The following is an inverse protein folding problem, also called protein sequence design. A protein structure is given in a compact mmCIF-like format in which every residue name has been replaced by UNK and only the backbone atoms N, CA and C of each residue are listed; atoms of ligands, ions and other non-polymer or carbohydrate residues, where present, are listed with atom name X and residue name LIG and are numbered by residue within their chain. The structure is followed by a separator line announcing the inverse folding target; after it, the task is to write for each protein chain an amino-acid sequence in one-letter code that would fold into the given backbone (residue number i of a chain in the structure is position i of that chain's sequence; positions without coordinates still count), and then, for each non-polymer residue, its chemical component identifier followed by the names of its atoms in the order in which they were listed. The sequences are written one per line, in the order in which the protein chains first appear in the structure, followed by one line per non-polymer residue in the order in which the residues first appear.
data_IF_813055862489
#
_entry.id   IF_813055862489
#
_cell.length_a   1.000
_cell.length_b   1.000
_cell.length_c   1.000
_cell.angle_alpha   90.00
_cell.angle_beta   90.00
_cell.angle_gamma   90.00
#
_symmetry.space_group_name_H-M   'P 1'
#
loop_
_entity.id
_entity.type
_entity.pdbx_description
1 polymer ?
#
# COMPACT_ATOMS: atom_id res chain seq x y z
N UNK A 1 -15.91 -19.16 22.26
CA UNK A 1 -14.63 -18.78 22.64
C UNK A 1 -14.57 -18.05 23.87
N UNK A 2 -14.13 -18.36 24.87
CA UNK A 2 -14.40 -17.18 26.27
C UNK A 2 -14.00 -15.87 25.77
N UNK A 3 -14.44 -14.95 26.77
CA UNK A 3 -14.24 -13.45 26.25
C UNK A 3 -12.90 -13.17 26.94
N UNK A 4 -12.32 -13.51 27.93
CA UNK A 4 -10.69 -14.11 27.87
C UNK A 4 -9.73 -14.34 26.57
N UNK A 5 -9.94 -14.96 25.88
CA UNK A 5 -9.32 -15.22 24.63
C UNK A 5 -8.97 -14.69 23.60
N UNK A 6 -10.52 -13.66 23.29
CA UNK A 6 -10.40 -12.77 22.58
C UNK A 6 -9.11 -11.78 23.08
N UNK A 7 -9.56 -10.71 24.15
CA UNK A 7 -8.65 -9.85 24.96
C UNK A 7 -7.32 -10.33 24.83
N UNK A 8 -7.18 -11.02 25.29
CA UNK A 8 -5.72 -11.99 25.17
C UNK A 8 -4.95 -11.81 23.80
N UNK A 9 -6.02 -12.27 22.86
CA UNK A 9 -5.72 -12.27 21.59
C UNK A 9 -5.15 -11.26 21.26
N UNK A 10 -6.19 -9.86 21.45
CA UNK A 10 -5.87 -8.66 21.17
C UNK A 10 -4.73 -7.92 21.66
N UNK A 11 -4.25 -7.92 23.26
CA UNK A 11 -3.52 -7.49 23.83
C UNK A 11 -1.59 -7.96 23.11
N UNK A 12 -1.92 -9.25 22.72
CA UNK A 12 -0.51 -9.79 22.11
C UNK A 12 -0.82 -9.45 20.49
N UNK A 13 -1.50 -9.17 19.57
CA UNK A 13 -1.47 -8.28 18.80
C UNK A 13 -0.97 -7.01 18.70
N UNK A 14 -1.64 -5.92 19.67
CA UNK A 14 -1.35 -4.83 20.02
C UNK A 14 0.30 -4.61 20.30
N UNK A 15 0.33 -5.87 20.97
CA UNK A 15 2.18 -5.57 22.02
C UNK A 15 3.39 -5.80 19.89
N UNK A 16 2.55 -7.03 19.16
CA UNK A 16 3.37 -6.83 18.16
C UNK A 16 3.57 -5.74 17.37
N UNK A 17 2.37 -5.01 16.88
CA UNK A 17 2.49 -3.93 16.69
C UNK A 17 3.58 -3.03 17.36
N UNK A 18 3.46 -2.30 18.74
CA UNK A 18 4.18 -1.98 19.25
C UNK A 18 6.25 -1.84 19.63
N UNK A 19 5.65 -3.59 19.37
CA UNK A 19 7.68 -4.09 18.73
C UNK A 19 8.02 -3.68 18.01
N UNK A 20 7.25 -4.19 16.69
CA UNK A 20 7.72 -3.95 15.59
C UNK A 20 7.71 -2.14 15.17
N UNK A 21 7.03 -1.87 15.85
CA UNK A 21 6.77 -0.35 15.11
C UNK A 21 8.22 0.44 16.03
N UNK A 22 8.79 -0.52 17.41
CA UNK A 22 9.94 -0.17 17.79
C UNK A 22 11.37 -0.75 17.13
N UNK A 23 11.62 -1.41 15.93
CA UNK A 23 12.36 -2.03 15.95
C UNK A 23 13.10 -1.43 14.33
N UNK A 24 11.19 -0.92 13.66
CA UNK A 24 11.87 0.06 12.50
C UNK A 24 12.20 0.69 12.84
N UNK A 25 12.06 1.54 14.13
CA UNK A 25 12.25 2.94 14.43
C UNK A 25 14.24 2.69 14.96
N UNK A 26 14.31 1.65 15.56
CA UNK A 26 15.79 0.94 15.72
C UNK A 26 16.86 0.93 14.47
N UNK A 27 16.01 0.13 13.65
CA UNK A 27 16.82 0.40 12.51
C UNK A 27 16.96 1.66 11.64
N UNK A 28 16.20 2.33 11.61
CA UNK A 28 16.40 4.04 10.65
C UNK A 28 17.03 4.60 11.60
N UNK A 29 17.04 4.76 12.59
CA UNK A 29 18.35 5.60 13.78
C UNK A 29 19.64 4.90 13.98
N UNK A 30 19.91 3.79 13.18
CA UNK A 30 21.43 2.97 13.07
C UNK A 30 22.10 3.76 12.88
N UNK A 31 23.15 3.97 13.50
CA UNK A 31 24.34 5.19 13.33
C UNK A 31 23.93 6.22 13.21
N UNK A 32 23.22 6.98 13.40
CA UNK A 32 22.58 8.37 13.90
C UNK A 32 23.00 8.89 15.40
N UNK A 33 23.50 8.19 16.22
CA UNK A 33 24.10 8.30 17.24
C UNK A 33 25.28 7.16 17.98
N UNK A 34 26.17 8.01 18.89
CA UNK A 34 27.69 7.72 18.69
C UNK A 34 27.13 6.43 20.35
N UNK A 35 26.13 6.61 20.70
CA UNK A 35 25.53 6.60 22.06
C UNK A 35 25.66 4.87 22.03
N UNK A 36 26.03 3.98 22.83
CA UNK A 36 25.45 2.37 23.20
C UNK A 36 23.61 2.35 23.54
N UNK A 37 23.37 1.35 22.58
CA UNK A 37 23.56 0.21 21.38
C UNK A 37 23.29 0.59 20.44
N UNK A 38 22.82 1.94 19.96
CA UNK A 38 22.56 2.21 18.55
C UNK A 38 23.96 2.12 17.95
N UNK A 39 25.22 2.90 18.33
CA UNK A 39 26.56 3.08 18.37
C UNK A 39 26.95 1.23 17.52
N UNK A 40 26.88 0.28 17.71
CA UNK A 40 27.04 -1.10 17.40
C UNK A 40 26.05 -1.60 16.36
N UNK A 41 25.28 -0.97 15.90
CA UNK A 41 24.11 -1.04 14.90
C UNK A 41 24.58 -0.66 13.74
N UNK A 42 25.43 -1.41 13.00
CA UNK A 42 25.73 -1.21 11.06
C UNK A 42 25.41 -2.39 10.24
N UNK A 43 25.08 -2.52 9.24
CA UNK A 43 25.25 -3.04 7.64
C UNK A 43 26.07 -3.55 7.36
N UNK A 44 27.20 -3.35 7.30
CA UNK A 44 28.53 -4.10 6.71
C UNK A 44 29.51 -3.15 7.53
N UNK A 45 30.70 -4.16 7.64
CA UNK A 45 32.25 -3.66 8.04
C UNK A 45 33.04 -3.97 7.53
N UNK A 46 34.51 -3.44 6.79
CA UNK A 46 34.93 -3.99 5.81
C UNK A 46 36.28 -3.20 5.76
N UNK A 47 37.05 -3.76 6.24
CA UNK A 47 39.04 -2.92 6.14
C UNK A 47 39.03 -2.41 4.51
N UNK A 48 39.06 -0.84 4.68
CA UNK A 48 38.95 -0.16 3.85
C UNK A 48 40.76 0.75 3.93
N UNK A 49 41.38 0.29 4.74
CA UNK A 49 43.10 0.66 5.23
C UNK A 49 43.22 0.70 3.87
N UNK A 50 44.50 1.72 3.41
CA UNK A 50 44.63 2.04 2.21
C UNK A 50 43.84 2.21 0.62
N UNK A 51 42.64 3.02 0.74
CA UNK A 51 41.68 3.70 0.39
C UNK A 51 42.24 5.28 1.08
N UNK A 52 42.66 6.29 -0.32
CA UNK A 52 42.37 7.76 0.22
C UNK A 52 41.40 7.87 0.69
N UNK A 53 41.23 8.60 1.92
CA UNK A 53 40.10 9.60 2.51
C UNK A 53 39.28 8.43 3.37
N UNK A 54 39.52 7.08 3.39
CA UNK A 54 38.66 6.01 4.37
C UNK A 54 39.14 5.69 5.68
N UNK A 55 39.00 5.83 6.50
CA UNK A 55 39.48 5.04 7.97
C UNK A 55 39.89 3.87 7.79
N UNK A 56 40.54 2.93 8.65
CA UNK A 56 41.50 1.92 8.25
C UNK A 56 40.15 0.88 8.32
N UNK A 57 39.19 0.81 8.95
CA UNK A 57 37.58 0.08 9.32
C UNK A 57 36.62 1.10 9.15
N UNK A 58 35.53 0.81 8.42
CA UNK A 58 34.40 1.40 8.26
C UNK A 58 33.37 0.42 8.49
N UNK A 59 32.63 1.40 8.80
CA UNK A 59 30.82 0.86 9.27
C UNK A 59 29.85 1.40 8.49
N UNK A 60 29.20 0.68 7.51
CA UNK A 60 28.47 1.05 7.02
C UNK A 60 27.09 1.34 7.67
N UNK A 61 26.14 2.24 7.83
CA UNK A 61 24.72 2.87 8.28
C UNK A 61 23.82 3.19 7.90
N UNK A 62 22.86 3.64 8.07
CA UNK A 62 22.22 4.45 6.72
C UNK A 62 22.30 5.82 7.26
N UNK A 63 23.20 6.91 8.26
CA UNK A 63 23.32 8.05 7.87
C UNK A 63 24.82 7.85 7.98
N UNK A 64 26.07 7.15 7.65
CA UNK A 64 27.07 7.19 7.42
C UNK A 64 28.09 6.22 7.37
N UNK A 65 28.99 6.04 6.38
CA UNK A 65 30.51 5.73 6.54
C UNK A 65 31.35 5.73 8.71
N UNK A 66 31.47 5.05 9.32
CA UNK A 66 31.34 5.66 10.08
C UNK A 66 33.19 4.84 11.02
N UNK A 67 33.57 5.51 11.26
CA UNK A 67 34.76 4.92 11.63
C UNK A 67 35.03 3.82 13.03
N UNK A 68 35.76 3.00 13.12
CA UNK A 68 36.30 2.17 14.40
C UNK A 68 37.45 2.17 14.87
N UNK A 69 37.67 2.80 15.52
CA UNK A 69 38.71 2.96 16.53
C UNK A 69 38.24 2.37 17.89
N UNK A 70 39.55 1.26 18.70
CA UNK A 70 39.23 0.75 20.00
C UNK A 70 38.11 0.03 20.17
N UNK A 71 37.40 -0.36 19.70
CA UNK A 71 35.92 -0.96 19.90
C UNK A 71 34.64 0.35 19.88
N UNK A 72 34.88 1.77 19.48
CA UNK A 72 34.22 2.30 19.24
C UNK A 72 33.95 2.95 17.90
N UNK A 73 32.68 2.84 17.74
CA UNK A 73 32.33 3.60 16.26
C UNK A 73 31.86 4.93 16.75
N UNK A 74 32.28 5.68 15.25
CA UNK A 74 32.56 6.88 15.46
C UNK A 74 31.88 8.01 13.97
N UNK A 75 30.81 8.19 13.73
CA UNK A 75 29.70 8.45 12.97
C UNK A 75 30.62 9.90 12.55
N UNK A 76 31.08 10.66 12.78
CA UNK A 76 31.67 12.02 12.53
C UNK A 76 30.33 13.11 13.16
N UNK A 77 30.68 14.22 12.56
CA UNK A 77 29.69 15.24 13.11
C UNK A 77 28.93 15.71 11.58
N UNK A 78 28.99 14.99 9.96
CA UNK A 78 27.80 15.04 9.31
C UNK A 78 27.59 13.97 8.76
N UNK A 79 26.31 13.37 9.25
CA UNK A 79 25.29 12.58 9.12
C UNK A 79 24.37 12.77 7.93
N UNK A 80 24.40 12.13 7.16
CA UNK A 80 23.57 12.30 5.52
C UNK A 80 22.91 11.17 5.78
N UNK A 81 21.56 11.34 5.16
CA UNK A 81 20.41 9.76 5.53
C UNK A 81 20.76 9.64 4.22
N UNK A 82 20.47 8.08 4.04
CA UNK A 82 20.03 7.21 3.21
C UNK A 82 21.82 7.31 2.37
N UNK A 83 22.69 7.08 3.42
CA UNK A 83 23.76 6.79 3.02
C UNK A 83 24.19 5.78 2.50
N UNK A 84 25.07 5.51 0.81
CA UNK A 84 24.68 4.60 0.01
C UNK A 84 26.13 3.66 0.53
N UNK A 85 26.25 1.70 0.29
CA UNK A 85 27.06 1.48 0.38
C UNK A 85 28.01 2.08 -0.81
N UNK A 86 28.75 2.73 -0.77
CA UNK A 86 29.91 3.02 -1.85
C UNK A 86 30.99 3.24 -1.50
N UNK A 87 31.77 2.72 -1.14
CA UNK A 87 33.35 3.35 -0.93
C UNK A 87 33.52 4.22 -2.25
N UNK A 88 33.22 4.59 -3.52
CA UNK A 88 33.90 5.08 -4.60
C UNK A 88 32.90 6.36 -4.75
N UNK A 89 31.77 6.57 -3.90
CA UNK A 89 31.30 7.83 -3.60
C UNK A 89 31.75 8.25 -2.28
N UNK A 90 31.56 7.55 -1.31
CA UNK A 90 31.87 7.97 -0.16
C UNK A 90 33.28 8.13 0.39
N UNK A 91 34.46 7.72 -0.45
CA UNK A 91 35.18 8.43 -0.38
C UNK A 91 36.24 9.34 -1.75
N UNK A 92 35.30 9.25 -2.83
CA UNK A 92 35.69 10.46 -3.46
C UNK A 92 36.96 9.76 -4.59
N UNK A 93 36.73 8.38 -4.10
CA UNK A 93 38.46 7.72 -5.04
C UNK A 93 38.14 6.57 -5.44
N UNK A 94 38.92 6.10 -6.85
CA UNK A 94 38.75 4.76 -6.99
C UNK A 94 40.25 3.86 -6.68
N UNK A 95 40.96 4.51 -5.99
CA UNK A 95 42.60 3.86 -5.66
C UNK A 95 42.06 3.45 -4.60
N UNK A 96 42.16 2.04 -4.78
CA UNK A 96 42.57 0.77 -4.12
C UNK A 96 40.89 0.33 -3.57
N UNK A 97 39.88 1.24 -4.31
CA UNK A 97 38.59 0.71 -4.23
C UNK A 97 38.76 -0.80 -4.92
N UNK A 98 37.63 -2.00 -4.26
CA UNK A 98 37.06 -3.30 -4.99
C UNK A 98 36.75 -3.32 -6.20
N UNK A 99 36.72 -3.68 -7.64
CA UNK A 99 36.39 -2.93 -8.93
C UNK A 99 35.29 -3.33 -8.84
N UNK A 100 34.61 -4.45 -8.33
CA UNK A 100 33.18 -4.22 -8.25
C UNK A 100 32.01 -3.33 -7.74
N UNK A 101 32.79 -2.45 -6.98
CA UNK A 101 32.17 -0.80 -6.24
C UNK A 101 32.24 -0.05 -7.97
N UNK A 102 33.06 -0.07 -9.00
CA UNK A 102 33.18 0.71 -9.58
C UNK A 102 32.06 0.03 -10.78
N UNK A 103 32.83 -1.06 -11.21
CA UNK A 103 31.43 -1.88 -12.15
C UNK A 103 29.98 -1.76 -11.80
N UNK A 104 29.47 -2.04 -10.97
CA UNK A 104 28.28 -2.32 -10.32
C UNK A 104 27.62 -0.84 -9.63
N UNK A 105 28.20 0.25 -9.54
CA UNK A 105 28.30 0.84 -8.45
C UNK A 105 26.78 1.62 -8.55
N UNK A 106 26.04 1.76 -9.52
CA UNK A 106 24.60 2.02 -9.13
C UNK A 106 23.69 0.77 -8.69
N UNK A 107 23.29 -0.45 -8.72
CA UNK A 107 23.67 -1.21 -7.64
C UNK A 107 23.46 -0.77 -6.18
N UNK A 108 24.67 -0.50 -5.58
CA UNK A 108 24.91 -0.09 -4.14
C UNK A 108 24.56 1.08 -4.03
N UNK A 109 24.78 2.04 -4.90
CA UNK A 109 24.30 3.29 -4.68
C UNK A 109 23.12 3.76 -4.43
N UNK A 110 22.25 2.88 -5.54
CA UNK A 110 20.16 3.22 -5.47
C UNK A 110 19.99 2.22 -4.41
N UNK A 111 19.72 1.08 -4.13
CA UNK A 111 19.63 -0.22 -3.65
C UNK A 111 19.43 0.27 -1.97
N UNK A 112 20.42 0.78 -1.09
CA UNK A 112 20.09 1.06 -0.01
C UNK A 112 19.77 2.42 0.09
N UNK A 113 19.58 3.31 -0.76
CA UNK A 113 18.85 4.40 -0.81
C UNK A 113 17.84 3.94 -0.92
N UNK A 114 16.95 3.42 -1.99
CA UNK A 114 15.83 2.95 -1.89
C UNK A 114 15.44 2.22 -0.51
N UNK A 115 15.98 1.16 -0.31
CA UNK A 115 15.80 0.56 1.05
C UNK A 115 15.61 1.11 2.05
N UNK A 116 16.29 2.79 2.42
CA UNK A 116 16.17 3.60 3.64
C UNK A 116 14.74 4.30 3.68
N UNK A 117 14.36 4.48 2.09
CA UNK A 117 12.75 4.71 1.85
C UNK A 117 11.75 4.38 1.96
N UNK A 118 12.07 2.98 1.77
CA UNK A 118 11.11 1.97 2.08
C UNK A 118 10.65 1.33 3.49
N UNK A 119 11.97 1.59 4.48
CA UNK A 119 11.74 1.45 6.19
C UNK A 119 10.78 2.81 6.27
N UNK A 120 11.18 4.15 6.21
CA UNK A 120 10.29 5.01 6.17
C UNK A 120 9.06 5.31 6.37
N UNK A 121 8.33 4.71 4.55
CA UNK A 121 7.80 4.21 4.14
C UNK A 121 6.30 3.28 5.12
N UNK A 122 7.27 2.40 5.79
CA UNK A 122 6.65 1.06 6.30
C UNK A 122 6.55 1.48 7.95
N UNK A 123 7.54 2.27 8.34
CA UNK A 123 7.46 2.55 9.39
C UNK A 123 6.42 3.72 9.65
N UNK A 124 5.64 4.39 8.35
CA UNK A 124 4.63 5.63 8.81
C UNK A 124 3.15 4.70 8.76
N UNK A 125 3.70 3.65 7.56
CA UNK A 125 2.44 3.08 7.38
C UNK A 125 2.10 2.09 8.84
N UNK A 126 2.75 1.58 9.31
CA UNK A 126 2.80 0.29 10.61
C UNK A 126 2.31 1.29 11.64
N UNK A 127 3.14 2.43 11.94
CA UNK A 127 2.96 3.01 13.04
C UNK A 127 1.13 3.67 12.84
N UNK A 128 0.98 4.17 12.09
CA UNK A 128 -0.30 5.15 11.83
C UNK A 128 -1.37 3.48 12.03
N UNK A 129 -0.89 2.12 11.52
CA UNK A 129 -1.92 1.24 11.97
C UNK A 129 -1.65 0.60 13.69
N UNK A 130 -0.60 0.93 14.16
CA UNK A 130 -0.37 0.99 15.75
C UNK A 130 -1.38 1.89 16.35
N UNK A 131 -1.14 3.01 15.86
CA UNK A 131 -2.32 3.65 16.44
C UNK A 131 -3.92 3.63 16.47
N UNK A 132 -4.08 3.59 15.31
CA UNK A 132 -5.75 2.64 14.89
C UNK A 132 -5.83 1.47 15.33
N UNK A 133 -5.50 0.85 15.70
CA UNK A 133 -5.34 -1.03 16.25
C UNK A 133 -6.64 -0.68 17.17
N UNK A 134 -6.23 0.46 18.62
CA UNK A 134 -6.93 0.48 19.47
C UNK A 134 -8.85 0.81 18.97
N UNK A 135 -8.77 1.30 18.07
CA UNK A 135 -10.19 2.15 17.35
C UNK A 135 -10.43 0.49 16.32
N UNK A 136 -9.97 -0.36 16.16
CA UNK A 136 -10.57 -1.37 15.57
C UNK A 136 -11.60 -2.16 16.42
N UNK A 137 -11.22 -2.33 18.16
CA UNK A 137 -12.17 -3.02 18.92
C UNK A 137 -13.26 -2.08 18.88
N UNK A 138 -13.59 -0.90 18.48
CA UNK A 138 -15.02 -0.14 18.32
C UNK A 138 -15.69 -0.40 16.93
N UNK A 139 -15.24 -0.25 15.57
CA UNK A 139 -15.03 0.44 14.77
C UNK A 139 -15.08 -0.90 13.66
N UNK A 140 -16.01 -1.50 12.44
CA UNK A 140 -15.57 -2.46 11.24
C UNK A 140 -14.71 -1.75 10.53
N UNK A 141 -14.57 -0.35 10.33
CA UNK A 141 -14.25 0.96 9.35
C UNK A 141 -13.06 0.98 9.50
N UNK A 142 -12.64 1.04 11.39
CA UNK A 142 -11.33 0.68 11.48
C UNK A 142 -10.67 -0.61 11.08
N UNK A 143 -11.18 -1.23 11.20
CA UNK A 143 -10.34 -3.19 11.16
C UNK A 143 -10.32 -2.60 9.84
N UNK A 144 -11.54 -2.82 8.92
CA UNK A 144 -10.58 -2.22 7.40
C UNK A 144 -9.38 -1.50 6.76
N UNK A 145 -9.55 0.00 7.49
CA UNK A 145 -8.28 0.56 7.66
C UNK A 145 -6.85 -0.11 8.23
N UNK A 146 -6.88 -0.32 9.16
CA UNK A 146 -5.69 -1.21 9.61
C UNK A 146 -5.33 -1.76 9.00
N UNK A 147 -6.54 -3.14 8.69
CA UNK A 147 -5.71 -4.33 7.16
C UNK A 147 -5.06 -3.53 6.32
N UNK A 148 -5.40 -3.07 5.31
CA UNK A 148 -4.96 -2.35 4.19
C UNK A 148 -3.54 -1.86 4.89
N UNK A 149 -3.42 -1.21 5.61
CA UNK A 149 -2.07 -0.06 5.81
C UNK A 149 -1.05 -1.29 6.29
N UNK A 150 -1.68 -2.12 7.07
CA UNK A 150 -0.19 -2.84 7.46
C UNK A 150 -0.19 -3.85 6.73
N UNK A 151 -1.06 -4.65 5.61
CA UNK A 151 -0.72 -5.28 4.36
C UNK A 151 0.25 -4.48 2.95
N UNK A 152 -0.07 -3.29 3.14
CA UNK A 152 0.87 -2.20 2.36
C UNK A 152 2.21 -1.73 3.21
N UNK A 153 2.45 -1.53 4.27
CA UNK A 153 3.60 -1.47 5.04
C UNK A 153 4.08 -2.51 5.48
N UNK A 154 3.58 -3.85 5.32
CA UNK A 154 3.86 -5.17 5.36
C UNK A 154 4.92 -5.09 3.82
N UNK A 155 4.65 -4.92 3.02
CA UNK A 155 4.69 -5.01 1.71
C UNK A 155 6.53 -4.33 1.47
N UNK A 156 6.52 -3.16 1.86
CA UNK A 156 7.42 -1.96 1.90
C UNK A 156 8.52 -2.90 2.94
N UNK A 157 8.67 -2.98 4.04
CA UNK A 157 8.95 -3.42 4.73
C UNK A 157 10.01 -4.68 4.36
N UNK A 158 8.81 -5.60 3.89
CA UNK A 158 10.01 -7.03 3.54
C UNK A 158 10.82 -6.32 2.05
N UNK A 159 10.38 -5.57 1.60
CA UNK A 159 11.10 -5.05 -0.08
C UNK A 159 12.50 -4.43 0.79
N UNK A 160 12.47 -3.28 1.37
CA UNK A 160 13.65 -2.45 2.16
C UNK A 160 14.71 -3.71 2.68
N UNK A 161 14.08 -4.60 3.69
CA UNK A 161 14.87 -5.82 4.72
C UNK A 161 15.75 -6.70 3.18
N UNK A 162 14.71 -6.96 2.00
CA UNK A 162 15.70 -8.02 1.08
C UNK A 162 16.39 -6.74 0.06
N UNK A 163 16.28 -5.68 0.38
CA UNK A 163 17.24 -4.62 -0.87
C UNK A 163 18.14 -4.47 0.18
N UNK A 164 18.01 -3.92 1.54
CA UNK A 164 19.44 -3.45 2.22
C UNK A 164 20.37 -4.78 2.51
N UNK A 165 19.42 -6.24 2.52
CA UNK A 165 20.13 -7.69 2.32
C UNK A 165 21.10 -7.81 1.11
N UNK A 166 19.93 -7.61 0.04
CA UNK A 166 21.16 -8.12 -1.36
C UNK A 166 22.19 -6.89 -0.87
N UNK A 167 22.22 -5.55 -1.29
CA UNK A 167 23.32 -4.42 -0.49
C UNK A 167 24.22 -4.99 -0.07
N UNK A 168 23.88 -5.12 1.36
CA UNK A 168 25.06 -5.48 2.40
C UNK A 168 26.17 -6.85 1.68
N UNK A 169 25.19 -8.12 1.17
CA UNK A 169 25.77 -8.93 1.04
C UNK A 169 26.47 -8.93 -0.60
N UNK A 170 25.94 -8.17 -1.40
CA UNK A 170 26.89 -7.80 -2.29
C UNK A 170 28.47 -6.95 -2.22
N UNK A 171 27.96 -6.09 -0.92
CA UNK A 171 29.28 -5.59 -0.35
C UNK A 171 30.49 -5.82 0.32
N UNK A 172 29.81 -7.05 1.03
CA UNK A 172 30.64 -7.75 1.73
C UNK A 172 31.44 -9.03 0.77
N UNK A 173 30.67 -9.30 -0.22
CA UNK A 173 31.40 -10.42 -1.18
C UNK A 173 32.75 -9.30 -2.16
N UNK A 174 32.01 -8.32 -2.45
CA UNK A 174 33.27 -7.19 -2.89
C UNK A 174 34.44 -6.94 -2.66
N UNK A 175 34.52 -6.75 -1.01
CA UNK A 175 35.30 -6.85 -0.16
C UNK A 175 36.28 -7.93 0.21
N UNK A 176 35.74 -9.30 0.22
CA UNK A 176 35.89 -10.55 0.54
C UNK A 176 37.20 -10.61 -0.62
N UNK A 177 35.96 -10.74 -2.24
CA UNK A 177 37.06 -10.92 -3.25
C UNK A 177 38.48 -10.38 -3.75
N UNK A 178 38.57 -8.79 -2.97
CA UNK A 178 39.79 -8.21 -2.66
C UNK A 178 40.25 -8.74 -2.04
N UNK A 179 40.35 -9.66 -1.23
CA UNK A 179 41.02 -9.85 -0.05
C UNK A 179 41.05 -8.96 1.05
N UNK A 180 39.73 -8.05 1.90
CA UNK A 180 39.72 -7.61 2.45
C UNK A 180 39.23 -8.27 3.99
N UNK A 181 39.38 -7.76 4.81
CA UNK A 181 38.54 -8.18 6.04
C UNK A 181 37.08 -7.94 5.93
N UNK A 182 36.01 -8.52 6.00
CA UNK A 182 34.60 -8.15 5.93
C UNK A 182 33.42 -9.18 7.01
N UNK A 183 32.32 -8.28 7.42
CA UNK A 183 31.55 -8.76 8.36
C UNK A 183 30.28 -7.88 8.28
N UNK A 184 28.93 -8.80 7.86
CA UNK A 184 27.82 -8.27 8.18
C UNK A 184 27.25 -7.82 9.70
N UNK A 185 26.63 -6.56 9.84
CA UNK A 185 26.21 -6.31 11.39
C UNK A 185 25.29 -7.80 11.69
N UNK A 186 25.16 -8.68 12.25
CA UNK A 186 24.87 -9.62 12.49
C UNK A 186 23.29 -8.93 13.61
N UNK A 187 23.20 -7.92 14.68
CA UNK A 187 22.59 -6.92 15.71
C UNK A 187 21.28 -6.79 14.63
N UNK A 188 22.09 -5.79 13.64
CA UNK A 188 20.77 -5.17 12.70
C UNK A 188 20.27 -5.75 12.19
N UNK A 189 21.08 -7.01 11.34
CA UNK A 189 20.67 -7.51 10.34
C UNK A 189 18.81 -8.39 11.20
N UNK A 190 19.48 -9.05 12.32
CA UNK A 190 18.61 -9.64 13.49
C UNK A 190 17.08 -8.97 13.40
N UNK A 191 17.33 -7.52 13.91
CA UNK A 191 16.28 -6.46 14.25
C UNK A 191 14.89 -6.15 13.08
N UNK A 192 16.09 -6.00 11.80
CA UNK A 192 15.58 -6.46 10.48
C UNK A 192 14.54 -7.32 10.02
N UNK A 193 15.27 -9.00 9.92
CA UNK A 193 14.07 -9.81 9.84
C UNK A 193 13.56 -10.17 11.20
N UNK A 194 13.52 -9.87 12.31
CA UNK A 194 12.70 -10.14 13.60
C UNK A 194 11.54 -8.93 12.84
N UNK A 195 11.70 -7.58 12.45
CA UNK A 195 10.23 -7.04 11.91
C UNK A 195 9.80 -7.51 10.86
N UNK A 196 10.17 -8.15 10.02
CA UNK A 196 9.66 -9.46 8.31
C UNK A 196 8.57 -9.89 9.57
N UNK A 197 9.31 -10.90 10.78
CA UNK A 197 8.40 -12.41 11.16
C UNK A 197 7.10 -11.36 11.82
N UNK A 198 7.94 -10.12 12.86
CA UNK A 198 6.45 -9.91 13.41
C UNK A 198 5.42 -8.71 12.06
N UNK A 199 5.36 -8.23 11.06
CA UNK A 199 4.63 -7.89 10.05
C UNK A 199 4.32 -8.83 9.39
N UNK A 200 4.97 -9.90 9.30
CA UNK A 200 3.83 -11.38 8.55
C UNK A 200 2.60 -11.57 10.00
N UNK A 201 3.01 -11.32 11.15
CA UNK A 201 2.21 -12.09 11.84
C UNK A 201 1.16 -11.01 12.21
N UNK A 202 1.56 -9.78 12.24
CA UNK A 202 0.35 -8.46 12.15
C UNK A 202 -0.15 -8.63 11.06
N UNK A 203 0.19 -8.85 9.86
CA UNK A 203 -0.62 -9.10 8.92
C UNK A 203 -2.03 -10.71 8.70
N UNK A 204 -1.34 -11.46 9.56
CA UNK A 204 -2.36 -12.58 9.33
C UNK A 204 -3.47 -12.62 10.63
N UNK A 205 -2.72 -11.61 11.54
CA UNK A 205 -3.63 -11.29 12.94
C UNK A 205 -4.63 -10.14 12.35
N UNK A 206 -4.46 -9.32 11.71
CA UNK A 206 -5.25 -7.97 11.33
C UNK A 206 -6.36 -8.57 9.90
N UNK A 207 -6.01 -10.10 8.88
CA UNK A 207 -6.56 -10.42 7.99
C UNK A 207 -7.81 -11.18 8.94
N UNK A 208 -7.07 -12.23 10.07
CA UNK A 208 -8.55 -12.53 10.72
C UNK A 208 -9.27 -11.76 11.46
N UNK A 209 -9.06 -10.64 11.93
CA UNK A 209 -9.70 -9.80 12.53
C UNK A 209 -10.64 -9.02 11.85
N UNK A 210 -10.35 -8.93 10.20
CA UNK A 210 -11.13 -7.84 9.21
C UNK A 210 -12.00 -8.94 8.85
N UNK A 211 -11.71 -10.41 8.35
CA UNK A 211 -12.28 -11.22 8.14
C UNK A 211 -13.95 -11.48 8.80
N UNK A 212 -13.20 -11.74 10.20
CA UNK A 212 -14.45 -12.12 11.08
C UNK A 212 -15.55 -11.20 11.34
N UNK A 213 -15.00 -9.98 11.19
CA UNK A 213 -15.87 -8.98 11.45
C UNK A 213 -16.53 -8.47 9.87
N UNK A 214 -16.42 -8.88 8.60
CA UNK A 214 -16.78 -8.60 7.00
C UNK A 214 -17.68 -9.70 7.52
N UNK A 215 -17.23 -11.48 7.53
CA UNK A 215 -19.03 -11.91 8.26
C UNK A 215 -19.90 -11.81 8.83
N UNK A 216 -19.41 -11.12 9.93
CA UNK A 216 -20.70 -10.51 10.83
C UNK A 216 -21.50 -9.75 10.32
N UNK A 217 -20.98 -8.69 9.67
CA UNK A 217 -21.23 -7.32 8.46
C UNK A 217 -22.45 -7.65 7.88
N UNK A 218 -22.19 -8.54 6.84
CA UNK A 218 -22.71 -9.08 5.87
C UNK A 218 -24.23 -10.02 5.82
N UNK A 219 -23.88 -10.73 7.28
CA UNK A 219 -24.57 -11.45 8.03
C UNK A 219 -26.21 -10.61 8.41
N UNK A 220 -25.46 -9.37 8.55
CA UNK A 220 -26.73 -8.24 9.56
C UNK A 220 -26.91 -7.71 8.75
N UNK A 221 -26.44 -7.48 7.50
CA UNK A 221 -27.12 -6.51 6.31
C UNK A 221 -28.42 -7.78 5.45
N UNK A 222 -27.79 -9.05 5.45
CA UNK A 222 -28.78 -9.80 4.81
C UNK A 222 -29.91 -10.09 6.18
N UNK A 223 -29.82 -10.16 7.11
CA UNK A 223 -30.83 -10.14 8.04
C UNK A 223 -32.01 -8.81 8.01
N UNK A 224 -31.17 -7.64 8.06
CA UNK A 224 -32.05 -6.40 7.78
C UNK A 224 -33.02 -5.99 6.45
N UNK A 225 -32.36 -7.16 5.09
CA UNK A 225 -32.97 -6.86 3.92
C UNK A 225 -34.62 -8.15 4.33
N UNK A 226 -34.36 -8.76 4.89
CA UNK A 226 -34.91 -10.16 5.25
C UNK A 226 -36.11 -9.22 5.75
N UNK A 227 -35.53 -8.26 6.90
CA UNK A 227 -37.15 -7.78 8.02
C UNK A 227 -37.88 -6.48 7.32
N UNK A 228 -36.84 -5.89 6.17
CA UNK A 228 -37.54 -4.84 5.43
C UNK A 228 -38.72 -5.81 4.77
N UNK A 229 -38.15 -6.50 3.93
CA UNK A 229 -38.85 -7.09 2.92
C UNK A 229 -40.20 -8.03 3.80
N UNK A 230 -40.29 -7.67 5.41
CA UNK A 230 -41.24 -8.94 5.65
C UNK A 230 -42.08 -7.32 6.07
N UNK A 231 -41.62 -6.26 6.69
CA UNK A 231 -42.43 -5.04 6.97
C UNK A 231 -42.84 -4.45 5.83
N UNK A 232 -42.97 -4.68 4.73
CA UNK A 232 -43.90 -4.00 3.58
C UNK A 232 -44.29 -5.14 3.70
N UNK A 233 -46.21 -4.89 4.04
CA UNK A 233 -46.87 -6.22 3.72
C UNK A 233 -47.57 -5.34 2.31
N UNK A 234 -47.54 -6.93 1.57
CA UNK A 234 -48.18 -6.77 0.48
C UNK A 234 -49.57 -5.87 0.30
N UNK A 235 -49.07 -4.49 0.06
CA UNK A 235 -50.19 -4.05 -0.44
C UNK A 235 -50.96 -4.46 -1.67
N UNK A 236 -52.24 -5.32 -1.16
CA UNK A 236 -52.75 -5.58 -2.55
C UNK A 236 -52.95 -4.54 -3.43
N UNK A 237 -52.44 -4.05 -4.13
CA UNK A 237 -53.12 -2.95 -5.32
C UNK A 237 -53.91 -4.01 -5.91
N UNK A 238 -55.01 -3.80 -5.68
CA UNK A 238 -56.64 -4.25 -6.18
C UNK A 238 -56.38 -3.45 -7.27
N UNK A 239 -56.03 -4.05 -8.29
CA UNK A 239 -56.27 -3.27 -9.77
C UNK A 239 -57.01 -4.40 -10.58
N UNK A 240 -58.03 -4.96 -9.63
CA UNK A 240 -59.72 -5.32 -10.08
C UNK A 240 -60.52 -4.75 -9.26
N UNK A 241 -61.73 -3.82 -10.16
CA UNK A 241 -62.58 -3.15 -9.80
C UNK A 241 -62.82 -1.59 -9.71
N UNK A 242 -61.89 -0.90 -10.93
CA UNK A 242 -63.06 0.12 -10.85
C UNK A 242 -63.82 0.18 -11.79
N UNK A 243 -64.89 -0.45 -11.27
CA UNK A 243 -66.31 -0.41 -12.12
C UNK A 243 -66.71 1.18 -12.05
N UNK A 244 -67.39 0.98 -13.70
CA UNK A 244 -67.89 2.75 -13.44
C UNK A 244 -69.25 2.09 -13.75
N UNK A 245 -69.81 2.23 -12.93
CA UNK A 245 -71.29 2.45 -13.23
C UNK A 245 -71.77 3.91 -13.61
N UNK A 246 -72.81 3.55 -14.00
CA UNK A 246 -73.58 4.77 -15.02
C UNK A 246 -73.16 5.92 -15.37
N UNK A 247 -73.59 6.32 -16.79
CA UNK A 247 -74.50 6.94 -17.43
C UNK A 247 -75.22 6.97 -18.88
N UNK A 248 -76.10 7.51 -19.21
CA UNK A 248 -77.01 6.93 -20.44
C UNK A 248 -76.76 7.28 -21.91
N UNK A 249 -77.46 6.80 -22.23
CA UNK A 249 -77.67 6.53 -23.86
C UNK A 249 -77.42 8.39 -24.56
N UNK A 250 -77.54 8.74 -25.41
CA UNK A 250 -77.84 9.14 -26.48
C UNK A 250 -76.97 8.60 -28.26
N UNK A 251 -77.79 7.84 -28.67
CA UNK A 251 -77.69 7.45 -30.22
C UNK A 251 -78.40 8.83 -30.96
N UNK A 252 -78.37 8.70 -32.13
CA UNK A 252 -77.64 8.12 -33.25
C UNK A 252 -77.39 9.29 -34.16
N UNK A 253 -76.33 9.68 -35.45
CA UNK A 253 -76.05 9.80 -36.69
C UNK A 253 -75.18 9.40 -37.94
N UNK A 254 -76.23 8.40 -38.50
CA UNK A 254 -75.39 8.31 -39.95
C UNK A 254 -74.69 9.00 -40.38
N UNK A 255 -74.11 8.77 -41.30
CA UNK A 255 -73.32 8.73 -42.62
C UNK A 255 -72.02 8.55 -43.30
N UNK A 256 -72.75 7.52 -44.54
CA UNK A 256 -71.77 6.90 -45.30
C UNK A 256 -70.55 7.82 -46.29
N UNK A 257 -69.54 6.84 -46.56
CA UNK A 257 -69.33 6.70 -47.84
C UNK A 257 -67.71 6.65 -48.26
N UNK A 258 -66.91 6.09 -48.64
CA UNK A 258 -65.95 5.23 -49.25
C UNK A 258 -65.53 6.17 -50.21
N UNK A 259 -64.24 6.16 -50.70
CA UNK A 259 -62.72 5.43 -50.67
C UNK A 259 -61.46 6.08 -51.49
N UNK A 260 -60.76 5.84 -51.69
CA UNK A 260 -59.72 6.00 -52.11
C UNK A 260 -58.53 7.35 -52.27
N UNK A 261 -57.23 6.89 -51.53
CA UNK A 261 -55.93 7.39 -52.46
C UNK A 261 -54.82 7.51 -51.73
N UNK A 262 -54.07 6.41 -51.40
CA UNK A 262 -52.75 6.50 -51.94
C UNK A 262 -51.67 7.27 -51.75
N UNK A 263 -50.58 7.09 -51.23
CA UNK A 263 -48.87 7.65 -51.16
C UNK A 263 -48.39 8.82 -50.09
N UNK A 264 -47.47 8.05 -49.71
CA UNK A 264 -46.55 8.94 -49.87
C UNK A 264 -45.92 10.32 -48.39
N UNK A 265 -44.65 9.34 -48.10
CA UNK A 265 -43.50 9.97 -47.90
C UNK A 265 -43.54 11.24 -46.94
N UNK A 266 -42.52 10.71 -46.03
CA UNK A 266 -41.87 11.50 -45.10
C UNK A 266 -42.05 12.51 -43.21
N UNK A 267 -40.90 11.88 -42.75
CA UNK A 267 -40.53 13.16 -41.62
C UNK A 267 -41.17 13.00 -41.08
N UNK A 268 -40.51 13.21 -39.44
CA UNK A 268 -40.13 13.92 -38.58
C UNK A 268 -41.14 14.45 -37.48
N UNK A 269 -40.57 14.16 -35.92
CA UNK A 269 -40.35 14.27 -35.03
C UNK A 269 -41.52 13.87 -33.78
N UNK A 270 -40.96 13.44 -32.62
CA UNK A 270 -41.39 13.95 -31.86
C UNK A 270 -42.43 13.63 -30.97
N UNK A 271 -42.24 12.50 -29.55
CA UNK A 271 -43.33 13.12 -28.53
C UNK A 271 -43.15 11.82 -27.38
N UNK A 272 -42.07 12.04 -26.67
CA UNK A 272 -42.28 11.72 -25.40
C UNK A 272 -43.10 10.55 -24.71
N UNK A 273 -42.75 9.49 -24.51
CA UNK A 273 -43.00 8.18 -23.54
C UNK A 273 -41.93 8.51 -22.08
N UNK A 274 -42.91 8.68 -21.41
CA UNK A 274 -42.17 8.96 -20.13
C UNK A 274 -41.90 7.21 -19.59
N UNK A 275 -40.49 6.83 -19.62
CA UNK A 275 -40.32 5.18 -18.98
C UNK A 275 -39.45 5.78 -17.48
N UNK A 276 -40.01 5.03 -16.62
CA UNK A 276 -39.66 5.00 -15.06
C UNK A 276 -38.28 4.50 -14.68
N UNK A 277 -37.17 4.76 -14.99
CA UNK A 277 -35.81 4.67 -14.67
C UNK A 277 -35.94 4.33 -13.48
N UNK A 278 -35.73 2.85 -13.26
CA UNK A 278 -34.77 2.31 -12.32
C UNK A 278 -33.64 2.27 -12.14
N UNK A 279 -32.99 3.85 -11.10
CA UNK A 279 -31.51 3.76 -11.02
C UNK A 279 -30.83 2.54 -10.50
N UNK A 280 -30.08 1.75 -11.08
CA UNK A 280 -28.84 1.18 -10.63
C UNK A 280 -27.78 2.23 -10.54
N UNK A 281 -27.61 2.91 -9.08
CA UNK A 281 -26.42 4.02 -9.12
C UNK A 281 -24.97 2.99 -9.48
N UNK A 282 -24.71 2.31 -10.24
CA UNK A 282 -23.70 1.95 -10.62
C UNK A 282 -22.25 3.29 -10.65
N UNK A 283 -21.18 3.35 -10.19
CA UNK A 283 -19.94 3.68 -10.12
C UNK A 283 -19.23 3.73 -11.41
N UNK A 284 -19.24 4.87 -12.39
CA UNK A 284 -18.45 5.21 -13.82
C UNK A 284 -16.98 5.75 -13.77
N UNK A 285 -15.84 4.81 -12.91
CA UNK A 285 -15.16 5.50 -12.73
C UNK A 285 -13.86 5.84 -13.81
N UNK A 286 -14.23 5.56 -15.55
CA UNK A 286 -13.78 5.69 -15.81
C UNK A 286 -14.52 6.49 -17.38
N UNK A 287 -14.90 7.60 -17.60
CA UNK A 287 -14.98 8.57 -18.86
C UNK A 287 -13.68 8.67 -19.86
N UNK A 288 -13.17 7.91 -20.24
CA UNK A 288 -12.00 7.82 -21.75
C UNK A 288 -12.66 8.87 -22.73
N UNK A 289 -12.09 9.84 -23.05
CA UNK A 289 -12.34 11.61 -23.88
C UNK A 289 -11.53 10.71 -25.23
N UNK A 290 -12.13 10.15 -26.03
CA UNK A 290 -11.29 9.83 -27.66
C UNK A 290 -11.29 11.33 -28.05
N UNK A 291 -9.90 11.82 -28.52
CA UNK A 291 -10.16 13.30 -28.66
C UNK A 291 -9.45 12.27 -30.49
N UNK A 292 -10.53 12.65 -31.32
CA UNK A 292 -10.26 12.34 -32.91
C UNK A 292 -9.39 13.98 -33.48
N UNK A 293 -7.97 12.92 -33.48
CA UNK A 293 -7.26 13.84 -34.95
C UNK A 293 -7.59 14.52 -35.70
N UNK A 294 -8.13 15.65 -35.98
CA UNK A 294 -8.40 16.22 -37.03
C UNK A 294 -6.83 15.70 -38.07
N UNK A 295 -6.93 15.29 -39.38
CA UNK A 295 -5.90 15.12 -39.86
C UNK A 295 -5.94 16.46 -40.85
N UNK A 296 -5.17 17.77 -41.06
CA UNK A 296 -5.37 18.79 -41.78
C UNK A 296 -4.69 18.58 -43.27
N UNK A 297 -5.31 18.42 -43.95
CA UNK A 297 -4.74 17.75 -45.76
C UNK A 297 -4.27 19.35 -46.09
N UNK A 298 -2.97 19.78 -46.12
CA UNK A 298 -2.68 20.95 -46.51
C UNK A 298 -1.82 20.43 -47.98
N UNK A 299 -2.70 20.52 -49.44
CA UNK A 299 -2.27 20.29 -50.82
C UNK A 299 -1.83 21.85 -50.77
N UNK A 300 -0.66 22.18 -50.70
CA UNK A 300 -0.41 23.43 -52.64
C UNK A 300 0.86 23.55 -52.63
N UNK A 301 1.65 23.83 -53.71
CA UNK A 301 2.33 24.06 -54.64
C UNK A 301 3.80 24.00 -54.07
#
# INVERSE_FOLDING_TARGET
MSGLYRSLFRLITLLFYAGNTLLLILIIISGGTNSYPISNFYWVQADTSGIPNAPNLTRWTFWGACSTENGSTNCGDHLSPAYPISPLDNFGTKVNVPNKFITDRDAFYYLTRFAFCFFWIALALLGVSFLLYIGTWCSYGFSKVVFILTTVGTLFNVTAVILETAASVMARNAFSNAHRATRLGSDLFGIAWASVALCLLESAASFYEYFKKFKSHLIKNHAKEITAAETHPLGTKNWFYSSKSDQPAEEPAIVATDPYAQNNVTSTAAANTVSQDNQHKGINFFTIRRTQKVTHDDDSV
#
